data_IF_857164712789
#
_entry.id   IF_857164712789
#
_cell.length_a   1.000
_cell.length_b   1.000
_cell.length_c   1.000
_cell.angle_alpha   90.00
_cell.angle_beta   90.00
_cell.angle_gamma   90.00
#
_symmetry.space_group_name_H-M   'P 1'
#
loop_
_entity.id
_entity.type
_entity.pdbx_description
1 polymer ?
#
# COMPACT_ATOMS: atom_id res chain seq x y z
N UNK A 1 -29.30 29.39 7.14
CA UNK A 1 -28.87 29.19 8.88
C UNK A 1 -29.95 28.01 9.24
N UNK A 2 -31.44 27.67 8.47
CA UNK A 2 -32.61 26.69 9.25
C UNK A 2 -32.28 25.39 8.22
N UNK A 3 -31.42 24.99 7.57
CA UNK A 3 -31.12 23.81 7.05
C UNK A 3 -30.47 23.00 7.05
N UNK A 4 -29.51 23.27 8.24
CA UNK A 4 -28.72 22.33 9.01
C UNK A 4 -28.83 21.69 9.97
N UNK A 5 -30.38 22.21 10.52
CA UNK A 5 -30.58 21.76 11.74
C UNK A 5 -32.14 20.35 11.72
N UNK A 6 -32.10 20.23 10.61
CA UNK A 6 -33.05 18.70 10.65
C UNK A 6 -32.63 17.50 10.44
N UNK A 7 -31.38 17.57 10.28
CA UNK A 7 -30.35 16.13 10.23
C UNK A 7 -30.37 15.06 11.51
N UNK A 8 -31.02 15.61 12.74
CA UNK A 8 -30.96 14.97 14.09
C UNK A 8 -31.91 14.12 14.39
N UNK A 9 -32.74 13.69 13.24
CA UNK A 9 -33.66 12.85 14.00
C UNK A 9 -32.80 11.43 13.96
N UNK A 10 -33.56 10.69 15.47
CA UNK A 10 -33.01 9.28 15.73
C UNK A 10 -32.19 8.33 14.68
N UNK A 11 -32.05 8.50 13.33
CA UNK A 11 -31.46 7.38 12.00
C UNK A 11 -31.30 6.32 12.80
N UNK A 12 -32.50 5.21 12.88
CA UNK A 12 -32.26 3.90 13.88
C UNK A 12 -31.34 3.45 12.27
N UNK A 13 -30.33 2.76 12.56
CA UNK A 13 -29.29 2.15 11.55
C UNK A 13 -29.30 0.50 12.26
N UNK A 14 -29.80 -0.35 11.57
CA UNK A 14 -29.41 -1.84 11.15
C UNK A 14 -28.31 -1.65 10.46
N UNK A 15 -27.45 -2.78 11.33
CA UNK A 15 -26.13 -3.76 10.43
C UNK A 15 -26.52 -4.89 10.30
N UNK A 16 -26.18 -5.81 9.22
CA UNK A 16 -26.57 -6.86 8.64
C UNK A 16 -24.64 -7.19 8.72
N UNK A 17 -24.51 -8.35 8.80
CA UNK A 17 -23.03 -8.72 8.14
C UNK A 17 -23.33 -10.49 7.14
N UNK A 18 -23.06 -10.20 5.97
CA UNK A 18 -22.42 -10.46 5.09
C UNK A 18 -21.80 -11.61 4.28
N UNK A 19 -22.05 -12.47 3.46
CA UNK A 19 -20.36 -13.12 2.85
C UNK A 19 -21.53 -13.26 0.92
N UNK A 20 -22.75 -12.83 1.15
CA UNK A 20 -23.00 -12.80 -0.48
C UNK A 20 -22.51 -11.43 -0.90
N UNK A 21 -21.32 -11.99 -2.40
CA UNK A 21 -20.72 -11.06 -2.95
C UNK A 21 -21.87 -10.31 -3.99
N UNK A 22 -22.87 -10.60 -4.07
CA UNK A 22 -24.06 -9.53 -5.11
C UNK A 22 -24.21 -8.61 -4.20
N UNK A 23 -24.51 -8.66 -2.81
CA UNK A 23 -25.23 -8.28 -2.26
C UNK A 23 -23.52 -6.80 -1.66
N UNK A 24 -22.64 -7.20 -1.00
CA UNK A 24 -21.63 -6.28 -1.13
C UNK A 24 -21.25 -5.98 -2.64
N UNK A 25 -21.05 -5.99 -2.95
CA UNK A 25 -21.16 -5.45 -4.83
C UNK A 25 -22.15 -4.44 -4.82
N UNK A 26 -23.37 -4.54 -4.47
CA UNK A 26 -24.61 -3.62 -4.77
C UNK A 26 -23.77 -2.36 -3.52
N UNK A 27 -23.72 -2.77 -2.13
CA UNK A 27 -23.18 -1.71 -1.56
C UNK A 27 -21.90 -0.85 -1.99
N UNK A 28 -20.97 -1.35 -2.41
CA UNK A 28 -19.77 -1.19 -3.27
C UNK A 28 -20.13 0.18 -4.12
N UNK A 29 -21.19 -0.23 -5.18
CA UNK A 29 -21.58 0.50 -6.36
C UNK A 29 -21.69 1.34 -5.73
N UNK A 30 -22.71 1.46 -4.61
CA UNK A 30 -23.89 2.62 -3.85
C UNK A 30 -22.62 3.46 -3.25
N UNK A 31 -22.04 2.88 -1.98
CA UNK A 31 -21.16 3.68 -1.24
C UNK A 31 -19.80 4.36 -1.60
N UNK A 32 -19.15 3.54 -2.28
CA UNK A 32 -17.76 3.56 -2.38
C UNK A 32 -17.38 4.71 -3.40
N UNK A 33 -16.89 5.30 -2.44
CA UNK A 33 -16.33 7.21 -3.07
C UNK A 33 -14.29 6.58 -3.74
N UNK A 34 -14.93 6.78 -5.30
CA UNK A 34 -13.40 6.58 -5.99
C UNK A 34 -13.39 8.11 -6.88
N UNK A 35 -12.21 8.81 -6.79
CA UNK A 35 -12.29 10.39 -7.24
C UNK A 35 -11.93 10.00 -8.77
N UNK A 36 -11.51 9.36 -9.29
CA UNK A 36 -12.01 8.55 -10.52
C UNK A 36 -12.80 7.72 -10.94
N UNK A 37 -14.38 7.81 -11.25
CA UNK A 37 -15.56 7.35 -11.35
C UNK A 37 -15.05 6.09 -12.47
N UNK A 38 -14.11 6.41 -13.19
CA UNK A 38 -14.20 5.43 -14.31
C UNK A 38 -13.15 3.87 -13.69
N UNK A 39 -12.82 4.25 -12.79
CA UNK A 39 -11.73 3.34 -11.84
C UNK A 39 -13.14 2.10 -11.09
N UNK A 40 -14.08 2.64 -10.97
CA UNK A 40 -14.75 1.94 -9.92
C UNK A 40 -15.43 0.53 -10.04
N UNK A 41 -15.78 0.70 -11.59
CA UNK A 41 -16.44 -0.77 -11.45
C UNK A 41 -14.66 -1.50 -11.33
N UNK A 42 -13.27 -1.16 -11.76
CA UNK A 42 -12.58 -2.28 -11.62
C UNK A 42 -12.09 -2.42 -10.03
N UNK A 43 -11.93 -1.48 -9.34
CA UNK A 43 -11.61 -1.50 -8.05
C UNK A 43 -12.64 -2.28 -7.29
N UNK A 44 -14.24 -2.39 -7.85
CA UNK A 44 -14.94 -3.10 -6.95
C UNK A 44 -14.43 -4.55 -7.58
N UNK A 45 -14.68 -4.87 -8.73
CA UNK A 45 -14.36 -6.12 -9.23
C UNK A 45 -13.35 -7.34 -8.61
N UNK A 46 -11.92 -6.11 -8.31
CA UNK A 46 -10.76 -6.53 -7.87
C UNK A 46 -10.80 -6.99 -6.41
N UNK A 47 -11.84 -6.01 -5.72
CA UNK A 47 -12.08 -6.21 -3.97
C UNK A 47 -13.44 -7.43 -3.93
N UNK A 48 -14.37 -7.82 -4.66
CA UNK A 48 -15.10 -8.62 -4.68
C UNK A 48 -14.11 -10.28 -5.18
N UNK A 49 -13.25 -10.03 -6.28
CA UNK A 49 -12.15 -11.01 -5.97
C UNK A 49 -11.07 -11.39 -5.34
N UNK A 50 -11.03 -10.63 -3.91
CA UNK A 50 -10.59 -11.07 -3.09
C UNK A 50 -11.19 -11.66 -1.99
N UNK A 51 -12.34 -10.73 -1.77
CA UNK A 51 -13.57 -11.30 -0.79
C UNK A 51 -13.33 -12.75 -1.22
N UNK A 52 -13.73 -13.29 -2.14
CA UNK A 52 -14.43 -14.62 -2.58
C UNK A 52 -12.82 -15.47 -2.23
N UNK A 53 -12.01 -14.90 -2.28
CA UNK A 53 -10.90 -16.03 -2.12
C UNK A 53 -10.73 -15.56 -0.68
N UNK A 54 -10.42 -14.86 0.41
CA UNK A 54 -10.93 -14.75 1.56
C UNK A 54 -11.93 -15.10 2.35
N UNK A 55 -13.05 -15.54 2.05
CA UNK A 55 -14.15 -15.87 2.42
C UNK A 55 -13.64 -17.79 2.53
N UNK A 56 -12.82 -17.97 1.43
CA UNK A 56 -12.69 -19.46 1.38
C UNK A 56 -11.18 -20.07 2.54
N UNK A 57 -10.40 -19.38 2.50
CA UNK A 57 -9.54 -19.01 3.32
C UNK A 57 -9.51 -19.15 5.23
N UNK A 58 -9.29 -20.40 5.33
CA UNK A 58 -9.81 -20.59 7.34
C UNK A 58 -9.07 -19.77 7.69
N UNK A 59 -7.74 -19.69 7.28
CA UNK A 59 -7.00 -18.93 8.18
C UNK A 59 -7.25 -17.13 8.53
N UNK A 60 -8.52 -16.77 7.52
CA UNK A 60 -8.84 -15.23 7.74
C UNK A 60 -9.83 -15.67 8.69
N UNK A 61 -9.71 -14.72 9.58
CA UNK A 61 -10.81 -14.33 10.21
C UNK A 61 -11.43 -12.62 9.69
N UNK A 62 -12.53 -12.76 8.70
CA UNK A 62 -12.80 -11.67 7.81
C UNK A 62 -14.13 -11.52 8.03
N UNK A 63 -15.01 -10.46 8.19
CA UNK A 63 -16.29 -10.09 8.45
C UNK A 63 -16.23 -8.85 7.30
N UNK A 64 -18.20 -9.11 6.88
CA UNK A 64 -17.98 -7.55 5.83
C UNK A 64 -19.40 -7.12 6.41
N UNK A 65 -19.79 -5.88 6.78
CA UNK A 65 -20.59 -5.35 7.36
C UNK A 65 -21.55 -4.30 6.57
N UNK A 66 -22.49 -4.12 6.04
CA UNK A 66 -23.77 -3.57 5.73
C UNK A 66 -24.41 -3.10 6.37
N UNK A 67 -24.47 -1.23 6.75
CA UNK A 67 -25.52 -0.60 7.42
C UNK A 67 -26.63 -0.27 6.53
N UNK A 68 -27.87 -0.36 7.31
CA UNK A 68 -29.02 -0.13 6.81
C UNK A 68 -30.09 1.35 7.21
N UNK A 69 -30.61 2.07 6.60
CA UNK A 69 -31.50 2.60 7.07
C UNK A 69 -33.04 2.44 5.74
N UNK A 70 -34.29 2.02 6.23
CA UNK A 70 -35.47 1.74 5.68
C UNK A 70 -34.77 1.15 4.48
N UNK A 71 -34.18 0.34 4.50
CA UNK A 71 -33.65 -0.74 3.29
C UNK A 71 -32.83 0.12 2.54
N UNK A 72 -32.05 1.65 2.66
CA UNK A 72 -31.32 1.75 1.84
C UNK A 72 -29.77 1.55 2.85
N UNK A 73 -28.95 1.46 1.68
CA UNK A 73 -27.73 1.21 2.30
C UNK A 73 -26.96 2.70 2.35
N UNK A 74 -26.31 2.80 3.81
CA UNK A 74 -25.79 3.62 4.97
C UNK A 74 -24.63 3.72 5.21
N UNK A 75 -23.88 2.11 4.87
CA UNK A 75 -22.63 2.01 5.13
C UNK A 75 -22.03 0.93 5.14
N UNK A 76 -20.58 0.96 4.61
CA UNK A 76 -19.84 -0.34 4.91
C UNK A 76 -18.68 -0.67 5.04
N UNK A 77 -18.56 -1.88 5.74
CA UNK A 77 -17.07 -1.73 6.62
C UNK A 77 -16.59 -3.30 6.08
N UNK A 78 -15.11 -3.85 5.94
CA UNK A 78 -14.48 -5.14 6.11
C UNK A 78 -13.98 -5.15 7.27
N UNK A 79 -14.13 -5.85 8.08
CA UNK A 79 -13.19 -5.93 9.95
C UNK A 79 -12.63 -7.63 9.19
N UNK A 80 -11.35 -7.52 9.95
CA UNK A 80 -10.60 -8.88 9.80
C UNK A 80 -9.46 -8.96 10.47
N UNK A 81 -9.44 -10.39 11.10
CA UNK A 81 -7.99 -10.71 11.68
C UNK A 81 -7.25 -11.33 10.76
N UNK A 82 -6.26 -10.43 9.88
CA UNK A 82 -5.56 -10.80 9.35
C UNK A 82 -4.19 -11.81 9.99
N UNK A 83 -3.92 -13.02 9.12
CA UNK A 83 -2.77 -13.84 9.58
C UNK A 83 -1.35 -13.37 10.14
N UNK A 84 -0.78 -12.52 9.29
CA UNK A 84 0.65 -12.12 9.48
C UNK A 84 0.61 -10.34 9.09
N UNK A 85 -1.03 -9.77 9.99
CA UNK A 85 -0.57 -8.51 10.17
C UNK A 85 -0.30 -8.34 11.37
N UNK A 86 0.45 -7.32 11.90
CA UNK A 86 0.79 -6.68 13.36
C UNK A 86 1.19 -5.34 13.38
N UNK A 87 0.79 -5.16 14.76
CA UNK A 87 1.17 -3.56 15.02
C UNK A 87 2.30 -3.28 15.65
N UNK A 88 3.50 -2.51 15.49
CA UNK A 88 4.68 -2.95 16.56
C UNK A 88 4.92 -4.93 17.23
N UNK A 89 4.55 -5.46 16.56
CA UNK A 89 5.04 -6.69 16.24
C UNK A 89 3.95 -7.76 17.22
N UNK A 90 2.66 -6.81 17.52
CA UNK A 90 1.55 -7.67 17.99
C UNK A 90 0.32 -7.53 17.35
N UNK A 91 -0.44 -8.70 17.12
CA UNK A 91 -1.87 -8.95 16.29
C UNK A 91 -2.68 -7.78 16.70
N UNK A 92 -3.61 -7.79 16.00
CA UNK A 92 -4.33 -6.64 15.81
C UNK A 92 -5.32 -6.60 14.95
N UNK A 93 -6.77 -6.51 15.40
CA UNK A 93 -7.91 -6.54 14.49
C UNK A 93 -7.81 -4.94 13.75
N UNK A 94 -8.32 -5.58 12.30
CA UNK A 94 -8.01 -3.91 11.52
C UNK A 94 -9.89 -4.00 10.54
N UNK A 95 -10.11 -2.69 10.48
CA UNK A 95 -11.17 -2.39 9.97
C UNK A 95 -10.59 -1.74 8.31
N UNK A 96 -11.55 -1.43 7.49
CA UNK A 96 -10.81 -1.36 6.22
C UNK A 96 -11.97 -1.10 5.16
N UNK A 97 -11.90 -0.49 3.96
CA UNK A 97 -13.17 0.10 2.70
C UNK A 97 -13.94 0.85 3.88
N UNK A 98 -14.08 1.16 4.65
CA UNK A 98 -15.06 2.08 5.85
C UNK A 98 -15.38 3.13 4.94
N UNK A 99 -17.03 3.04 4.18
CA UNK A 99 -17.73 4.33 3.46
C UNK A 99 -19.69 4.22 4.35
N UNK A 100 -19.56 5.30 4.42
CA UNK A 100 -20.76 6.27 5.41
C UNK A 100 -21.48 7.05 4.89
N UNK A 101 -22.79 7.00 5.12
CA UNK A 101 -23.21 8.59 4.92
C UNK A 101 -23.44 9.73 5.73
N UNK A 102 -23.07 8.56 6.92
CA UNK A 102 -23.43 9.64 8.29
C UNK A 102 -22.56 9.20 9.62
N UNK A 103 -22.49 9.76 10.66
CA UNK A 103 -21.57 9.08 11.90
C UNK A 103 -22.60 8.06 12.66
N UNK A 104 -23.52 8.14 12.34
CA UNK A 104 -24.71 6.87 13.55
C UNK A 104 -24.25 5.67 12.58
N UNK A 105 -24.32 5.69 11.27
CA UNK A 105 -24.06 4.48 10.30
C UNK A 105 -22.59 3.79 10.71
N UNK A 106 -21.71 4.52 10.80
CA UNK A 106 -19.99 4.82 11.17
C UNK A 106 -20.19 4.08 12.74
N UNK A 107 -20.44 4.60 13.25
CA UNK A 107 -20.67 3.83 14.90
C UNK A 107 -21.51 2.89 15.22
N UNK A 108 -22.39 2.22 14.26
CA UNK A 108 -23.31 0.97 14.81
C UNK A 108 -21.59 -0.02 13.88
N UNK A 109 -21.28 0.54 12.63
CA UNK A 109 -20.58 -0.48 12.00
C UNK A 109 -19.09 -0.84 12.55
N UNK A 110 -18.82 0.39 13.14
CA UNK A 110 -17.37 0.19 14.43
C UNK A 110 -17.89 -0.16 15.58
N UNK A 111 -18.61 -0.44 16.17
CA UNK A 111 -18.95 -1.38 17.13
C UNK A 111 -19.02 -2.76 16.77
N UNK A 112 -19.23 -3.27 15.89
CA UNK A 112 -19.69 -4.46 15.32
C UNK A 112 -18.23 -4.74 15.12
N UNK A 113 -17.40 -4.04 14.84
CA UNK A 113 -16.12 -4.34 14.04
C UNK A 113 -15.35 -4.60 15.47
N UNK A 114 -15.41 -3.62 16.59
CA UNK A 114 -15.03 -3.84 18.30
C UNK A 114 -15.55 -5.10 18.50
N UNK A 115 -16.48 -5.08 18.55
CA UNK A 115 -17.22 -7.04 18.61
C UNK A 115 -16.76 -7.86 18.52
N UNK A 116 -16.59 -8.17 16.94
CA UNK A 116 -15.23 -9.01 16.15
C UNK A 116 -14.27 -9.34 16.39
N UNK A 117 -13.53 -8.39 16.89
CA UNK A 117 -11.66 -8.23 16.87
C UNK A 117 -11.88 -8.70 18.50
N UNK A 118 -12.77 -8.67 19.39
CA UNK A 118 -12.92 -9.15 20.64
C UNK A 118 -13.34 -10.51 20.96
N UNK A 119 -13.85 -10.84 20.32
CA UNK A 119 -14.48 -12.26 20.08
C UNK A 119 -13.13 -13.79 19.23
N UNK A 120 -12.57 -12.90 18.75
CA UNK A 120 -10.87 -13.18 18.36
C UNK A 120 -10.18 -13.41 18.79
N UNK A 121 -10.27 -13.02 20.33
CA UNK A 121 -9.20 -12.73 21.72
C UNK A 121 -8.31 -11.35 21.69
N UNK A 122 -7.95 -10.74 20.35
CA UNK A 122 -7.78 -9.57 20.36
C UNK A 122 -8.10 -8.45 20.84
N UNK A 123 -7.31 -7.28 21.70
CA UNK A 123 -7.73 -6.00 22.21
C UNK A 123 -7.52 -4.76 21.37
N UNK A 124 -6.82 -4.94 20.65
CA UNK A 124 -6.58 -3.53 19.70
C UNK A 124 -7.14 -3.80 18.21
N UNK A 125 -7.40 -2.63 17.56
CA UNK A 125 -8.17 -2.21 16.34
C UNK A 125 -7.38 -1.28 15.80
N UNK A 126 -7.00 -1.15 14.60
CA UNK A 126 -6.81 -0.26 13.95
C UNK A 126 -7.73 -0.15 12.34
N UNK A 127 -7.52 1.19 11.55
CA UNK A 127 -8.15 1.37 10.88
C UNK A 127 -7.63 2.62 10.42
N UNK A 128 -7.91 3.37 9.16
CA UNK A 128 -8.46 2.28 8.08
C UNK A 128 -7.28 1.78 7.24
N UNK A 129 -7.53 -0.03 7.17
CA UNK A 129 -6.39 -1.12 6.74
C UNK A 129 -7.17 -1.36 5.38
N UNK A 130 -6.87 -1.07 4.25
CA UNK A 130 -7.96 -1.46 3.03
C UNK A 130 -7.33 -2.97 2.31
N UNK A 131 -7.37 -3.76 2.97
CA UNK A 131 -7.06 -4.83 1.92
C UNK A 131 -7.90 -5.40 0.78
N UNK A 132 -7.33 -5.86 -0.37
CA UNK A 132 -5.66 -5.80 -0.64
C UNK A 132 -4.93 -4.39 -0.45
N UNK A 133 -3.60 -4.58 0.26
CA UNK A 133 -2.87 -3.14 0.62
C UNK A 133 -2.97 -2.34 -1.11
N UNK A 134 -2.56 -3.23 -1.95
CA UNK A 134 -2.06 -2.80 -2.89
C UNK A 134 -3.35 -2.41 -4.24
N UNK A 135 -4.24 -2.52 -3.83
CA UNK A 135 -5.71 -2.03 -4.37
C UNK A 135 -6.01 -0.62 -3.61
N UNK A 136 -6.03 -0.84 -2.10
CA UNK A 136 -6.71 -0.33 -1.17
C UNK A 136 -5.70 0.97 0.12
N UNK A 137 -4.82 0.66 0.04
CA UNK A 137 -3.72 1.55 0.94
C UNK A 137 -4.20 1.40 2.38
N UNK A 138 -3.69 2.00 2.95
CA UNK A 138 -3.41 2.32 3.91
C UNK A 138 -3.66 4.12 4.89
N UNK A 139 -4.56 4.16 6.03
CA UNK A 139 -5.06 5.53 6.47
C UNK A 139 -5.82 5.84 5.91
N UNK A 140 -6.46 6.41 6.44
CA UNK A 140 -7.88 7.90 6.13
C UNK A 140 -6.94 8.66 5.86
N UNK A 141 -7.26 9.07 4.71
CA UNK A 141 -6.65 10.61 3.89
C UNK A 141 -6.88 11.26 4.57
N UNK A 142 -6.20 12.74 5.06
CA UNK A 142 -6.38 14.30 5.49
C UNK A 142 -5.71 15.18 4.80
N UNK A 143 -5.30 15.18 4.15
CA UNK A 143 -4.56 15.84 2.77
C UNK A 143 -4.46 15.11 1.22
N UNK A 144 -4.04 16.40 0.34
CA UNK A 144 -3.81 15.77 -0.73
C UNK A 144 -5.35 15.20 -1.37
N UNK A 145 -6.19 15.66 -1.32
CA UNK A 145 -7.60 15.12 -2.20
C UNK A 145 -7.47 15.64 -3.62
N UNK A 146 -7.02 16.86 -3.87
CA UNK A 146 -6.17 17.29 -5.19
C UNK A 146 -5.43 16.43 -6.25
N UNK A 147 -4.79 15.57 -5.84
CA UNK A 147 -3.84 14.70 -6.10
C UNK A 147 -4.41 13.92 -6.60
N UNK A 148 -4.02 13.43 -8.08
CA UNK A 148 -4.28 12.11 -8.77
C UNK A 148 -3.92 10.73 -8.18
N UNK A 149 -5.58 10.13 -8.22
CA UNK A 149 -4.84 8.59 -7.74
C UNK A 149 -4.05 8.21 -8.23
N UNK A 150 -3.24 7.26 -7.07
CA UNK A 150 -2.39 6.55 -7.00
C UNK A 150 -2.30 4.92 -6.55
N UNK A 151 -2.35 3.54 -7.43
CA UNK A 151 -2.60 2.26 -7.08
C UNK A 151 -1.60 2.32 -5.82
N UNK A 152 -2.31 1.62 -5.09
CA UNK A 152 -1.74 1.12 -3.44
C UNK A 152 -1.91 2.31 -2.82
N UNK A 153 -2.57 4.08 -2.91
CA UNK A 153 -2.44 4.98 -2.18
C UNK A 153 -3.63 5.04 -1.35
N UNK A 154 -4.49 5.24 -0.17
CA UNK A 154 -6.00 4.87 0.06
C UNK A 154 -6.14 6.35 -0.22
N UNK A 155 -7.32 6.43 -0.41
CA UNK A 155 -8.81 7.32 -0.98
C UNK A 155 -10.17 7.25 0.12
N UNK A 156 -10.28 8.60 0.40
CA UNK A 156 -12.34 8.34 0.80
C UNK A 156 -12.59 9.65 0.28
N UNK A 157 -13.50 9.78 0.78
CA UNK A 157 -14.81 10.59 0.34
C UNK A 157 -14.43 12.28 1.35
N UNK A 158 -13.76 12.81 0.41
CA UNK A 158 -13.45 14.26 1.65
C UNK A 158 -14.26 15.26 1.87
N UNK A 159 -15.63 14.78 1.72
CA UNK A 159 -17.05 15.10 2.27
C UNK A 159 -17.30 14.86 3.82
N UNK A 160 -16.72 13.56 4.21
CA UNK A 160 -16.69 13.09 5.06
C UNK A 160 -15.80 12.83 6.20
N UNK A 161 -16.21 13.64 7.15
CA UNK A 161 -15.08 13.48 7.92
C UNK A 161 -14.79 12.24 9.03
N UNK A 162 -14.36 11.10 8.13
CA UNK A 162 -13.99 9.68 8.98
C UNK A 162 -12.93 9.87 9.98
N UNK A 163 -11.84 10.68 10.10
CA UNK A 163 -11.15 10.84 11.79
C UNK A 163 -12.20 11.68 12.52
N UNK A 164 -12.61 12.83 12.54
CA UNK A 164 -13.60 13.01 13.40
C UNK A 164 -14.37 12.38 13.94
N UNK A 165 -14.83 11.36 13.01
CA UNK A 165 -16.10 10.42 13.12
C UNK A 165 -15.27 9.03 14.16
N UNK A 166 -14.23 8.96 14.03
CA UNK A 166 -13.89 7.37 14.36
C UNK A 166 -12.75 8.72 16.12
N UNK A 167 -12.52 9.74 16.09
CA UNK A 167 -12.14 10.30 17.30
C UNK A 167 -13.60 10.11 18.55
N UNK A 168 -14.33 10.63 18.22
CA UNK A 168 -15.72 10.69 18.83
C UNK A 168 -16.07 9.15 19.17
N UNK A 169 -15.54 8.06 18.43
CA UNK A 169 -15.35 6.74 18.95
C UNK A 169 -14.77 6.77 20.26
N UNK A 170 -13.67 7.57 20.35
CA UNK A 170 -12.53 6.98 21.24
C UNK A 170 -11.09 6.15 20.59
N UNK A 171 -10.88 6.18 19.03
CA UNK A 171 -10.19 6.23 18.47
C UNK A 171 -8.80 7.56 18.69
N UNK A 172 -7.42 6.94 18.32
CA UNK A 172 -6.78 7.84 18.67
C UNK A 172 -5.84 8.24 16.69
N UNK A 173 -5.24 9.23 16.32
CA UNK A 173 -4.47 8.91 15.16
C UNK A 173 -2.98 8.31 16.40
N UNK A 174 -2.48 6.89 15.14
CA UNK A 174 -1.40 6.37 16.26
C UNK A 174 -0.36 6.28 15.20
N UNK A 175 -0.32 6.15 13.91
CA UNK A 175 0.28 6.00 12.81
C UNK A 175 -0.20 7.57 11.57
N UNK A 176 0.89 8.45 11.14
CA UNK A 176 1.19 9.13 10.15
C UNK A 176 1.71 8.59 9.07
N UNK A 177 1.22 8.72 8.14
CA UNK A 177 1.90 8.16 6.94
C UNK A 177 1.57 9.59 5.67
N UNK A 178 2.78 9.57 5.19
CA UNK A 178 3.05 10.96 4.28
C UNK A 178 3.28 10.09 2.80
N UNK A 179 2.47 10.45 1.67
CA UNK A 179 2.89 10.08 0.56
C UNK A 179 4.20 11.28 -0.35
N UNK A 180 5.14 10.90 -0.63
CA UNK A 180 5.98 11.97 -1.47
C UNK A 180 6.40 11.95 -2.81
N UNK A 181 5.89 12.93 -3.55
CA UNK A 181 6.27 12.98 -5.26
C UNK A 181 7.97 13.36 -4.98
N UNK A 182 8.72 13.22 -6.13
CA UNK A 182 9.84 12.89 -6.28
C UNK A 182 10.21 14.39 -6.97
N UNK A 183 10.91 14.99 -7.10
CA UNK A 183 11.46 16.30 -7.63
C UNK A 183 12.15 16.75 -8.20
N UNK A 184 13.17 15.65 -8.19
CA UNK A 184 14.55 15.20 -8.91
C UNK A 184 14.70 14.05 -9.51
N UNK A 185 15.20 13.85 -10.55
CA UNK A 185 15.45 12.08 -11.22
C UNK A 185 16.38 11.29 -10.56
N UNK A 186 17.20 12.32 -10.47
CA UNK A 186 18.73 11.92 -10.44
C UNK A 186 19.42 12.78 -9.28
N UNK A 187 19.88 12.06 -8.41
CA UNK A 187 20.82 12.92 -7.14
C UNK A 187 21.97 12.18 -6.94
N UNK A 188 23.23 12.63 -6.86
CA UNK A 188 24.42 12.35 -5.71
C UNK A 188 24.00 12.70 -4.58
N UNK A 189 24.35 11.43 -4.20
CA UNK A 189 24.10 11.73 -2.25
C UNK A 189 25.85 11.79 -1.83
N UNK A 190 26.63 12.21 -2.45
CA UNK A 190 28.16 12.29 -1.93
C UNK A 190 29.01 10.89 -1.64
N UNK A 191 27.96 9.97 -1.87
CA UNK A 191 28.57 8.82 -1.07
C UNK A 191 28.56 7.55 -2.49
N UNK A 192 29.83 7.35 -2.80
CA UNK A 192 30.11 5.91 -3.73
C UNK A 192 29.50 4.57 -3.55
N UNK A 193 29.28 4.05 -4.13
CA UNK A 193 28.75 3.30 -4.06
C UNK A 193 29.95 1.74 -3.32
N UNK A 194 30.31 0.92 -2.41
CA UNK A 194 30.89 0.13 -2.21
C UNK A 194 31.50 -1.05 -3.20
N UNK A 195 32.39 -0.87 -3.57
CA UNK A 195 32.98 -2.01 -4.88
C UNK A 195 32.81 -3.02 -4.64
N UNK A 196 32.38 -3.38 -3.69
CA UNK A 196 32.28 -5.11 -3.28
C UNK A 196 30.63 -5.26 -3.88
N UNK A 197 29.87 -4.31 -4.34
CA UNK A 197 28.79 -4.44 -4.45
C UNK A 197 28.25 -3.74 -6.02
N UNK A 198 27.32 -5.07 -6.71
CA UNK A 198 27.23 -5.02 -7.78
C UNK A 198 25.83 -4.87 -7.82
N UNK A 199 24.99 -4.06 -8.69
CA UNK A 199 23.74 -3.96 -9.08
C UNK A 199 23.29 -4.62 -10.51
N UNK A 200 22.02 -4.77 -10.27
CA UNK A 200 21.38 -5.66 -11.39
C UNK A 200 19.74 -5.14 -11.20
N UNK A 201 19.26 -5.19 -12.54
CA UNK A 201 17.83 -5.37 -12.58
C UNK A 201 17.97 -7.16 -12.51
N UNK A 202 16.69 -7.23 -12.99
CA UNK A 202 15.96 -8.39 -12.83
C UNK A 202 14.78 -8.50 -12.90
N UNK A 203 14.65 -9.93 -13.96
CA UNK A 203 13.50 -10.29 -14.48
C UNK A 203 12.11 -10.99 -13.33
N UNK A 204 10.95 -10.61 -14.00
CA UNK A 204 9.99 -11.49 -13.38
C UNK A 204 9.98 -12.92 -12.78
N UNK A 205 10.86 -13.24 -13.95
CA UNK A 205 11.56 -15.00 -13.04
C UNK A 205 12.75 -14.91 -12.25
N UNK A 206 12.88 -14.02 -12.23
CA UNK A 206 14.95 -13.92 -11.23
C UNK A 206 14.16 -13.75 -9.32
N UNK A 207 13.15 -12.67 -9.72
CA UNK A 207 12.38 -11.98 -8.24
C UNK A 207 11.81 -13.07 -8.09
N UNK A 208 11.62 -14.01 -8.79
CA UNK A 208 10.42 -15.37 -8.45
C UNK A 208 11.51 -16.37 -7.19
N UNK A 209 12.66 -16.52 -8.25
CA UNK A 209 13.76 -17.56 -8.11
C UNK A 209 14.68 -16.97 -6.76
N UNK A 210 14.87 -15.41 -6.37
CA UNK A 210 15.00 -15.23 -5.33
C UNK A 210 14.09 -14.63 -4.03
N UNK A 211 12.97 -15.57 -4.41
CA UNK A 211 12.38 -15.21 -3.33
C UNK A 211 12.14 -15.45 -1.95
N UNK A 212 13.39 -16.52 -1.50
CA UNK A 212 13.40 -16.63 -0.14
C UNK A 212 14.46 -15.71 0.25
N UNK A 213 15.74 -15.41 -0.60
CA UNK A 213 16.46 -14.53 0.04
C UNK A 213 15.95 -13.20 -0.16
N UNK A 214 14.75 -12.20 -0.77
CA UNK A 214 13.74 -11.22 -0.41
C UNK A 214 13.14 -11.41 0.31
N UNK A 215 12.81 -12.58 1.05
CA UNK A 215 12.13 -12.95 2.32
C UNK A 215 12.71 -12.61 3.41
N UNK A 216 13.55 -13.35 3.29
CA UNK A 216 14.73 -13.19 4.38
C UNK A 216 15.23 -11.52 4.96
N UNK A 217 15.68 -10.48 3.55
CA UNK A 217 15.72 -9.22 3.55
C UNK A 217 14.70 -8.71 4.39
N UNK A 218 13.40 -8.97 3.72
CA UNK A 218 12.09 -8.28 4.60
C UNK A 218 12.02 -8.59 5.82
N UNK A 219 12.70 -9.81 6.47
CA UNK A 219 12.15 -9.84 7.92
C UNK A 219 13.47 -9.39 9.01
N UNK A 220 14.60 -9.38 8.11
CA UNK A 220 15.51 -8.62 8.93
C UNK A 220 15.32 -7.08 8.66
N UNK A 221 15.35 -6.33 7.31
CA UNK A 221 15.24 -4.99 6.95
C UNK A 221 13.78 -4.65 8.06
N UNK A 222 12.40 -4.58 8.16
CA UNK A 222 11.75 -4.46 9.00
C UNK A 222 11.43 -5.04 10.16
N UNK A 223 12.02 -4.21 11.04
CA UNK A 223 11.58 -4.06 12.54
C UNK A 223 10.59 -4.59 13.17
N UNK A 224 10.51 -5.01 14.24
CA UNK A 224 9.35 -5.20 15.19
C UNK A 224 8.59 -3.49 15.41
N UNK A 225 9.24 -2.77 15.21
CA UNK A 225 9.18 -1.13 15.86
C UNK A 225 7.46 -0.69 14.24
N UNK A 226 7.82 -1.14 13.46
CA UNK A 226 6.50 -1.11 12.65
C UNK A 226 5.50 -0.79 13.46
N UNK A 227 4.26 0.16 12.77
CA UNK A 227 3.19 0.46 13.47
C UNK A 227 2.35 -0.51 12.60
N UNK A 228 2.25 -0.60 10.67
CA UNK A 228 1.15 -1.30 10.30
C UNK A 228 2.44 -2.68 9.19
N UNK A 229 2.96 -3.45 10.03
CA UNK A 229 3.96 -4.75 9.19
C UNK A 229 2.74 -5.38 8.50
N UNK A 230 2.48 -5.94 7.32
CA UNK A 230 2.53 -7.17 6.88
C UNK A 230 3.65 -8.01 6.29
N UNK A 231 2.78 -9.16 6.93
CA UNK A 231 4.10 -10.31 6.39
C UNK A 231 4.93 -10.10 5.27
N UNK A 232 5.91 -10.35 4.96
CA UNK A 232 6.75 -10.10 3.76
C UNK A 232 6.39 -11.05 2.63
N UNK A 233 5.90 -12.79 3.21
CA UNK A 233 4.79 -12.93 1.62
C UNK A 233 3.98 -12.73 1.36
N UNK A 234 3.27 -12.27 2.25
CA UNK A 234 1.82 -11.68 1.82
C UNK A 234 2.18 -10.37 0.93
N UNK A 235 3.02 -9.46 1.24
CA UNK A 235 3.61 -8.50 0.55
C UNK A 235 4.22 -8.56 -1.11
N UNK A 236 4.86 -9.89 -0.69
CA UNK A 236 5.45 -10.30 -2.10
C UNK A 236 4.80 -10.97 -3.15
N UNK A 237 3.87 -11.48 -2.62
CA UNK A 237 2.39 -12.41 -3.38
C UNK A 237 1.76 -10.87 -3.98
N UNK A 238 1.17 -9.90 -2.65
CA UNK A 238 0.88 -8.72 -3.76
C UNK A 238 1.52 -7.81 -4.72
N UNK A 239 2.74 -8.03 -4.77
CA UNK A 239 3.74 -7.42 -5.97
C UNK A 239 3.67 -8.13 -6.97
N UNK A 240 3.99 -9.57 -7.24
CA UNK A 240 3.95 -10.26 -7.86
C UNK A 240 2.26 -10.49 -9.08
N UNK A 241 1.31 -10.00 -7.90
CA UNK A 241 -0.23 -10.13 -8.19
C UNK A 241 -0.06 -9.03 -9.15
N UNK A 242 0.44 -7.99 -8.75
CA UNK A 242 0.34 -6.54 -9.68
C UNK A 242 1.22 -6.76 -10.60
N UNK A 243 2.53 -6.94 -10.80
CA UNK A 243 3.47 -7.18 -12.36
C UNK A 243 2.68 -8.29 -12.97
N UNK A 244 2.18 -9.29 -12.72
CA UNK A 244 1.45 -9.92 -13.75
C UNK A 244 0.10 -9.53 -14.35
N UNK A 245 -0.36 -8.33 -13.70
CA UNK A 245 -1.56 -7.57 -14.26
C UNK A 245 -0.44 -6.58 -15.67
N UNK A 246 0.65 -6.06 -15.81
CA UNK A 246 1.28 -5.44 -16.62
C UNK A 246 1.89 -5.98 -17.50
N UNK A 247 1.20 -5.78 -19.13
CA UNK A 247 1.70 -6.20 -20.35
C UNK A 247 3.02 -6.46 -20.19
N UNK A 248 3.45 -8.04 -21.06
CA UNK A 248 5.02 -7.93 -21.45
C UNK A 248 5.70 -6.90 -21.82
N UNK A 249 4.99 -5.78 -23.20
CA UNK A 249 5.52 -5.10 -23.71
C UNK A 249 6.04 -4.15 -23.13
N UNK A 250 5.54 -3.72 -22.34
CA UNK A 250 6.06 -3.02 -20.82
C UNK A 250 7.56 -3.21 -20.14
N UNK A 251 7.41 -3.88 -20.06
CA UNK A 251 8.95 -4.94 -19.56
C UNK A 251 10.20 -4.62 -20.54
N UNK A 252 10.01 -4.24 -21.96
CA UNK A 252 11.16 -4.40 -22.70
C UNK A 252 11.33 -2.91 -22.89
N UNK A 253 13.19 -2.98 -22.40
CA UNK A 253 13.49 -1.46 -23.46
C UNK A 253 13.17 -1.28 -24.62
N UNK A 254 13.52 -0.56 -25.03
CA UNK A 254 13.87 -0.22 -26.61
C UNK A 254 14.93 -0.69 -27.41
N UNK A 255 14.41 -1.52 -28.25
CA UNK A 255 15.19 -1.99 -29.38
C UNK A 255 16.70 -1.31 -29.81
N UNK A 256 16.25 0.09 -29.55
CA UNK A 256 17.97 0.96 -29.77
C UNK A 256 18.30 1.59 -28.34
N UNK A 257 17.60 0.87 -27.73
CA UNK A 257 18.34 1.52 -25.94
C UNK A 257 19.99 1.50 -26.32
N UNK A 258 20.68 2.79 -26.02
CA UNK A 258 21.62 2.76 -25.70
C UNK A 258 22.56 3.25 -24.12
N UNK A 259 22.97 2.06 -23.09
CA UNK A 259 23.19 2.76 -22.23
C UNK A 259 23.57 4.05 -21.96
N UNK A 260 25.02 4.21 -22.56
CA UNK A 260 25.50 5.26 -22.90
C UNK A 260 24.99 6.35 -22.57
N UNK A 261 23.87 7.02 -23.33
CA UNK A 261 23.34 8.06 -24.08
C UNK A 261 22.34 8.62 -22.57
N UNK A 262 22.31 7.75 -21.91
CA UNK A 262 21.52 7.52 -20.90
C UNK A 262 22.25 8.01 -19.11
N UNK A 263 23.45 7.65 -19.34
CA UNK A 263 24.05 8.15 -18.21
C UNK A 263 25.76 7.10 -18.28
N UNK A 264 26.46 8.12 -17.45
CA UNK A 264 28.00 7.65 -17.37
C UNK A 264 28.55 7.04 -16.62
N UNK A 265 27.94 6.72 -15.59
CA UNK A 265 28.02 5.85 -14.51
C UNK A 265 28.45 4.68 -14.03
N UNK A 266 29.53 4.36 -14.12
CA UNK A 266 29.87 2.96 -14.70
C UNK A 266 29.44 1.43 -13.89
N UNK A 267 28.54 1.81 -12.61
CA UNK A 267 27.94 0.80 -11.92
C UNK A 267 26.77 0.58 -12.44
N UNK A 268 25.84 2.01 -12.95
CA UNK A 268 24.82 1.18 -13.24
C UNK A 268 24.97 1.09 -15.12
N UNK A 269 26.02 1.61 -15.63
CA UNK A 269 26.43 0.84 -16.93
C UNK A 269 26.59 -0.41 -17.15
N UNK A 270 27.16 -1.15 -15.89
CA UNK A 270 27.41 -2.31 -15.71
C UNK A 270 26.25 -2.83 -15.43
N UNK A 271 25.23 -2.34 -14.91
CA UNK A 271 23.99 -3.15 -14.74
C UNK A 271 23.43 -3.33 -15.60
N UNK A 272 23.15 -2.46 -16.49
CA UNK A 272 22.59 -2.54 -18.25
C UNK A 272 23.09 -3.68 -18.82
N UNK A 273 24.62 -3.99 -18.78
CA UNK A 273 25.36 -4.36 -19.49
C UNK A 273 25.21 -6.31 -19.10
N UNK A 274 24.99 -6.16 -17.87
CA UNK A 274 25.08 -7.50 -17.29
C UNK A 274 23.30 -8.45 -17.87
N UNK A 275 22.33 -7.75 -18.66
CA UNK A 275 21.00 -8.09 -18.94
C UNK A 275 21.20 -8.46 -19.95
N UNK A 276 19.92 -9.69 -19.98
CA UNK A 276 19.23 -10.23 -21.37
C UNK A 276 17.93 -8.75 -21.30
N UNK A 277 18.14 -7.33 -22.18
CA UNK A 277 17.11 -6.97 -22.27
C UNK A 277 15.63 -7.13 -22.55
N UNK A 278 15.27 -8.06 -22.82
CA UNK A 278 13.97 -8.57 -23.37
C UNK A 278 12.68 -8.85 -22.50
N UNK A 279 13.68 -9.27 -21.43
CA UNK A 279 12.53 -9.63 -19.84
C UNK A 279 13.01 -8.67 -18.87
N UNK A 280 13.11 -7.77 -18.50
CA UNK A 280 13.74 -6.40 -17.45
C UNK A 280 12.43 -6.34 -16.88
N UNK A 281 12.21 -6.30 -15.56
CA UNK A 281 11.09 -5.18 -14.84
C UNK A 281 11.83 -4.60 -14.44
N UNK A 282 11.15 -3.39 -15.18
CA UNK A 282 11.98 -2.11 -14.89
C UNK A 282 11.63 -1.68 -13.77
N UNK A 283 10.44 -2.34 -12.95
CA UNK A 283 10.43 -1.67 -11.34
C UNK A 283 11.10 -2.39 -10.14
N UNK A 284 11.94 -3.37 -10.72
CA UNK A 284 12.68 -4.05 -9.45
C UNK A 284 14.49 -4.11 -9.68
N UNK A 285 15.15 -3.53 -8.80
CA UNK A 285 16.22 -3.76 -8.94
C UNK A 285 16.79 -4.03 -7.74
N UNK A 286 18.26 -5.04 -7.92
CA UNK A 286 18.82 -5.75 -6.78
C UNK A 286 20.38 -5.38 -6.44
N UNK A 287 20.68 -5.11 -5.76
CA UNK A 287 22.45 -5.32 -4.91
C UNK A 287 22.86 -6.61 -4.45
N UNK A 288 23.72 -7.06 -4.88
CA UNK A 288 24.54 -8.17 -4.31
C UNK A 288 25.84 -7.62 -4.14
N UNK A 289 26.10 -8.59 -3.24
CA UNK A 289 27.50 -8.79 -2.85
C UNK A 289 28.15 -9.79 -3.58
N UNK A 290 29.29 -9.22 -4.49
CA UNK A 290 30.01 -9.98 -5.46
C UNK A 290 31.21 -10.53 -4.91
N UNK A 291 31.49 -11.03 -3.73
CA UNK A 291 32.45 -12.32 -3.26
C UNK A 291 31.43 -13.27 -2.71
N UNK A 292 30.15 -13.43 -2.13
CA UNK A 292 29.14 -14.33 -2.00
C UNK A 292 27.80 -13.83 -2.67
N UNK A 293 28.05 -13.69 -3.57
CA UNK A 293 26.70 -13.39 -4.89
C UNK A 293 25.30 -13.49 -3.80
N UNK A 294 25.48 -12.85 -2.19
CA UNK A 294 24.38 -12.71 -1.84
C UNK A 294 23.54 -11.70 -1.82
N UNK A 295 21.85 -11.70 -1.91
CA UNK A 295 21.09 -10.22 -2.10
C UNK A 295 21.31 -9.29 -0.82
N UNK A 296 21.88 -8.29 -1.07
CA UNK A 296 21.90 -7.23 0.22
C UNK A 296 21.39 -5.93 0.17
N UNK A 297 20.42 -5.71 -1.27
CA UNK A 297 19.51 -4.83 -1.41
C UNK A 297 18.32 -4.78 -2.37
N UNK A 298 17.37 -4.72 -2.35
CA UNK A 298 16.27 -4.38 -3.31
C UNK A 298 15.22 -3.25 -2.82
N UNK A 299 14.66 -2.60 -4.35
CA UNK A 299 13.81 -1.70 -4.75
C UNK A 299 12.93 -2.25 -4.67
N UNK A 300 11.62 -2.43 -4.70
CA UNK A 300 10.37 -2.70 -5.64
C UNK A 300 9.82 -1.51 -6.03
N UNK A 301 9.09 -1.18 -7.23
CA UNK A 301 8.05 -0.27 -7.23
C UNK A 301 7.05 -0.49 -7.86
N UNK A 302 5.58 0.04 -7.45
CA UNK A 302 4.30 -1.10 -8.22
C UNK A 302 4.43 0.08 -9.38
N UNK A 303 3.75 -0.27 -10.73
CA UNK A 303 3.01 0.61 -11.84
C UNK A 303 1.93 0.95 -11.29
N UNK A 304 1.34 2.52 -11.56
CA UNK A 304 0.58 2.94 -11.37
C UNK A 304 -0.64 2.02 -12.44
N UNK A 305 -0.97 1.00 -11.67
CA UNK A 305 -2.18 0.05 -12.49
C UNK A 305 -3.37 0.61 -12.91
N UNK A 306 -3.58 2.34 -11.93
CA UNK A 306 -5.58 2.80 -12.98
C UNK A 306 -5.02 3.51 -13.87
N UNK A 307 -3.83 3.32 -14.22
CA UNK A 307 -3.33 4.17 -15.77
C UNK A 307 -3.56 2.96 -16.66
N UNK A 308 -3.21 2.13 -16.43
CA UNK A 308 -3.52 0.53 -17.44
C UNK A 308 -5.17 0.11 -17.55
N UNK A 309 -5.77 0.63 -16.37
CA UNK A 309 -7.10 -0.12 -16.09
C UNK A 309 -8.03 1.40 -17.05
N UNK A 310 -6.98 2.52 -17.33
CA UNK A 310 -7.87 3.40 -18.23
C UNK A 310 -7.48 3.36 -19.61
N UNK A 311 -6.93 2.09 -20.48
CA UNK A 311 -6.09 1.99 -21.43
C UNK A 311 -5.61 3.01 -21.51
N UNK A 312 -4.75 3.57 -20.80
CA UNK A 312 -3.03 4.48 -20.64
C UNK A 312 -2.05 3.74 -20.85
N UNK A 313 -1.27 4.34 -21.39
CA UNK A 313 0.46 4.01 -20.95
C UNK A 313 0.84 4.11 -19.61
N UNK A 314 1.54 3.23 -18.95
CA UNK A 314 1.98 3.44 -17.44
C UNK A 314 3.37 4.77 -17.60
N UNK A 315 2.78 5.77 -16.88
CA UNK A 315 3.53 7.16 -16.85
C UNK A 315 4.18 7.41 -15.22
N UNK A 316 3.54 6.52 -14.33
CA UNK A 316 3.47 6.78 -13.03
C UNK A 316 3.77 5.35 -12.01
N UNK A 317 4.79 5.61 -11.28
CA UNK A 317 5.13 4.54 -10.67
C UNK A 317 5.43 4.72 -8.99
N UNK A 318 4.79 4.05 -8.12
CA UNK A 318 5.53 4.51 -6.58
C UNK A 318 6.36 3.19 -6.20
N UNK A 319 7.24 3.90 -5.45
CA UNK A 319 8.33 3.20 -4.59
C UNK A 319 7.52 2.55 -3.19
N UNK A 320 7.64 1.41 -3.53
CA UNK A 320 6.22 0.60 -2.17
C UNK A 320 7.48 0.22 -1.23
N UNK A 321 8.06 -0.50 -1.87
CA UNK A 321 9.28 -1.38 -0.76
C UNK A 321 11.12 -1.35 -1.12
N UNK A 322 11.69 -1.06 -0.06
CA UNK A 322 13.11 -0.51 -0.33
C UNK A 322 13.63 -1.25 0.71
N UNK A 323 14.94 -2.11 0.42
CA UNK A 323 15.55 -2.84 1.96
C UNK A 323 16.65 -2.35 1.48
N UNK A 324 17.88 -2.91 2.40
CA UNK A 324 19.02 -2.80 2.51
C UNK A 324 19.41 -3.58 3.24
N UNK A 325 20.20 -4.63 3.85
CA UNK A 325 20.76 -5.57 4.68
C UNK A 325 21.64 -4.29 5.95
N UNK A 326 21.01 -4.56 7.08
CA UNK A 326 21.79 -3.74 8.17
C UNK A 326 23.13 -3.65 7.93
N UNK A 327 23.99 -4.55 7.71
CA UNK A 327 25.51 -4.93 7.98
C UNK A 327 26.07 -4.11 6.55
N UNK A 328 25.13 -3.72 5.45
CA UNK A 328 25.36 -3.31 4.37
C UNK A 328 24.92 -1.74 4.36
N UNK A 329 24.36 -0.92 5.24
CA UNK A 329 24.08 0.18 5.68
C UNK A 329 25.22 1.05 5.11
N UNK A 330 24.65 2.55 5.10
CA UNK A 330 26.00 3.50 4.75
C UNK A 330 27.13 3.04 3.74
N UNK A 331 26.72 1.88 2.55
CA UNK A 331 27.67 2.06 1.50
C UNK A 331 27.12 2.35 -0.04
N UNK A 332 26.00 3.20 0.01
CA UNK A 332 25.88 4.09 -1.00
C UNK A 332 24.86 3.20 -1.55
N UNK A 333 24.24 2.01 -1.31
CA UNK A 333 24.02 0.71 -2.26
C UNK A 333 22.10 1.34 -2.63
N UNK A 334 21.56 2.65 -1.44
CA UNK A 334 20.57 2.83 -1.37
C UNK A 334 20.33 3.95 -2.72
N UNK A 335 21.35 4.69 -2.40
CA UNK A 335 21.18 5.50 -3.30
C UNK A 335 21.40 5.04 -4.87
N UNK A 336 22.55 4.25 -5.40
CA UNK A 336 22.56 3.78 -6.62
C UNK A 336 21.06 2.64 -7.10
N UNK A 337 20.83 1.60 -6.16
CA UNK A 337 19.70 1.56 -6.82
C UNK A 337 18.60 2.37 -6.79
N UNK A 338 18.11 3.26 -6.51
CA UNK A 338 16.80 4.67 -6.47
C UNK A 338 17.34 5.10 -7.95
N UNK A 339 18.28 5.69 -8.36
CA UNK A 339 19.00 6.31 -9.67
C UNK A 339 18.70 5.54 -10.68
N UNK A 340 19.69 3.94 -10.98
CA UNK A 340 19.52 3.59 -11.54
C UNK A 340 18.05 2.87 -12.31
N UNK A 341 17.05 2.71 -10.68
CA UNK A 341 15.51 2.20 -11.00
C UNK A 341 15.00 3.64 -11.90
N UNK A 342 15.47 4.86 -11.69
CA UNK A 342 15.02 6.01 -12.06
C UNK A 342 15.23 5.78 -13.41
N UNK A 343 16.12 5.70 -14.01
CA UNK A 343 16.83 5.90 -15.10
C UNK A 343 16.46 5.00 -15.94
N UNK A 344 16.10 3.54 -15.71
CA UNK A 344 15.49 2.63 -16.35
C UNK A 344 14.15 2.75 -17.02
N UNK A 345 13.25 3.54 -15.44
CA UNK A 345 11.86 3.63 -15.54
C UNK A 345 11.79 4.75 -16.95
N UNK A 346 12.83 5.52 -16.84
CA UNK A 346 12.76 6.98 -17.30
C UNK A 346 12.75 6.24 -19.14
N UNK A 347 13.62 5.13 -19.18
CA UNK A 347 13.28 5.02 -20.43
C UNK A 347 12.39 4.20 -20.94
N UNK A 348 11.90 3.75 -20.13
CA UNK A 348 10.37 3.05 -20.54
C UNK A 348 9.25 4.17 -20.13
N UNK A 349 9.29 5.53 -20.41
CA UNK A 349 8.05 6.22 -20.51
C UNK A 349 8.03 6.73 -19.30
N UNK A 350 8.28 6.15 -18.20
CA UNK A 350 7.87 6.84 -16.45
C UNK A 350 8.30 8.06 -16.44
N UNK A 351 7.29 8.71 -16.02
CA UNK A 351 7.91 10.60 -15.75
C UNK A 351 7.59 10.95 -14.45
N UNK A 352 6.83 10.32 -13.76
CA UNK A 352 6.29 10.62 -12.46
C UNK A 352 6.74 9.25 -11.22
N UNK A 353 7.69 9.66 -10.26
CA UNK A 353 7.73 9.01 -9.35
C UNK A 353 7.02 9.19 -7.95
N UNK A 354 6.58 8.24 -7.02
CA UNK A 354 5.98 9.14 -5.94
C UNK A 354 6.67 7.66 -4.47
N UNK A 355 6.91 7.90 -3.66
CA UNK A 355 6.76 6.92 -2.58
C UNK A 355 5.38 7.44 -1.82
N UNK A 356 4.84 6.29 -1.71
CA UNK A 356 3.69 5.99 -1.09
C UNK A 356 4.09 5.67 0.29
N UNK A 357 2.62 6.04 1.17
CA UNK A 357 2.58 5.80 2.64
C UNK A 357 3.93 5.50 3.42
N UNK A 358 4.64 6.49 3.75
CA UNK A 358 5.94 6.39 4.28
C UNK A 358 5.53 6.59 5.38
N UNK A 359 5.73 6.11 6.84
CA UNK A 359 5.68 6.14 7.98
C UNK A 359 6.75 7.08 8.30
N UNK A 360 5.78 8.60 8.71
CA UNK A 360 6.51 10.02 9.18
C UNK A 360 7.71 10.03 10.26
N UNK A 361 7.61 8.85 10.89
CA UNK A 361 8.88 8.71 12.20
C UNK A 361 9.89 7.71 11.36
N UNK A 362 10.11 7.36 10.44
CA UNK A 362 10.77 6.87 9.35
C UNK A 362 11.94 7.73 8.67
N UNK A 363 12.77 8.65 10.00
CA UNK A 363 13.26 9.61 9.17
C UNK A 363 14.50 8.81 8.37
N UNK A 364 14.92 8.04 8.65
CA UNK A 364 16.01 7.29 7.75
C UNK A 364 15.37 7.06 6.47
N UNK A 365 14.37 6.64 6.15
CA UNK A 365 13.91 6.36 4.79
C UNK A 365 13.25 7.61 4.73
N UNK A 366 13.06 8.89 4.68
CA UNK A 366 12.81 10.10 4.25
C UNK A 366 14.31 10.83 3.79
N UNK A 367 14.82 10.68 4.81
CA UNK A 367 15.91 11.56 4.56
C UNK A 367 16.98 10.40 3.38
N UNK A 368 17.22 9.77 3.12
CA UNK A 368 18.13 8.79 2.43
C UNK A 368 17.35 8.26 1.18
N UNK A 369 15.76 8.06 0.77
CA UNK A 369 15.14 7.46 0.13
C UNK A 369 14.85 8.74 -0.82
N UNK A 370 14.23 10.16 -0.64
CA UNK A 370 14.05 10.64 -0.41
C UNK A 370 13.93 12.20 -0.50
N UNK A 371 15.21 12.45 -0.42
CA UNK A 371 16.20 14.21 -0.49
C UNK A 371 15.42 15.35 -1.41
N UNK A 372 14.68 14.87 -2.14
CA UNK A 372 14.39 15.74 -3.42
C UNK A 372 13.22 15.49 -3.34
N UNK A 373 11.44 15.41 -2.76
CA UNK A 373 10.65 15.26 -2.37
C UNK A 373 9.48 16.53 -2.21
N UNK A 374 8.54 16.81 -2.58
CA UNK A 374 7.85 17.05 -1.95
C UNK A 374 6.53 16.32 -1.21
N UNK A 375 5.98 16.72 0.01
CA UNK A 375 4.82 15.80 0.89
C UNK A 375 3.50 16.45 0.14
N UNK A 376 2.94 15.28 -0.91
CA UNK A 376 1.91 15.68 -1.19
C UNK A 376 0.15 14.90 -0.77
N UNK A 377 0.27 14.01 -0.05
CA UNK A 377 -0.44 13.78 0.76
C UNK A 377 -0.14 13.10 2.24
N UNK A 378 -1.30 13.13 3.08
CA UNK A 378 -1.20 12.71 4.56
C UNK A 378 -2.26 11.49 5.20
N UNK A 379 -2.20 10.82 5.21
CA UNK A 379 -2.89 9.92 6.12
C UNK A 379 -2.76 9.34 7.73
N UNK A 380 -4.24 8.97 8.16
CA UNK A 380 -3.76 8.94 9.59
C UNK A 380 -4.43 7.30 9.93
N UNK A 381 -3.78 6.22 10.45
CA UNK A 381 -4.07 4.95 10.88
C UNK A 381 -4.85 5.15 12.27
N UNK A 382 -6.15 5.10 12.57
CA UNK A 382 -7.05 5.11 13.61
C UNK A 382 -6.79 3.78 14.43
N UNK A 383 -6.35 4.10 15.92
CA UNK A 383 -6.31 2.93 16.81
C UNK A 383 -6.99 2.91 18.03
N UNK A 384 -7.73 1.98 18.37
CA UNK A 384 -8.52 1.83 19.76
C UNK A 384 -8.02 0.41 20.30
N UNK A 385 -7.76 0.32 21.61
CA UNK A 385 -7.88 -0.42 22.85
C UNK A 385 -9.23 -0.86 23.34
N UNK A 386 -9.94 -2.12 23.07
CA UNK A 386 -10.63 -2.89 23.29
C UNK A 386 -10.65 -3.12 24.98
N UNK A 387 -11.37 -2.28 25.28
CA UNK A 387 -11.92 -2.95 27.09
C UNK A 387 -12.19 -4.31 26.85
N UNK A 388 -11.74 -5.38 27.75
CA UNK A 388 -12.05 -6.54 28.86
C UNK A 388 -13.67 -6.05 29.06
N UNK A 389 -14.58 -7.21 28.04
CA UNK A 389 -15.91 -7.58 29.13
C UNK A 389 -15.72 -7.93 30.23
N UNK A 390 -16.07 -7.16 31.19
CA UNK A 390 -16.81 -7.34 32.76
C UNK A 390 -17.58 -8.48 32.81
N UNK A 391 -17.10 -9.99 32.79
CA UNK A 391 -18.12 -10.58 32.92
C UNK A 391 -18.48 -10.43 34.36
N UNK A 392 -19.57 -9.82 34.96
CA UNK A 392 -20.55 -10.12 35.85
C UNK A 392 -20.73 -11.20 36.13
N UNK A 393 -20.40 -12.08 36.76
CA UNK A 393 -20.38 -13.51 37.02
C UNK A 393 -21.86 -13.44 37.84
#
# INVERSE_FOLDING_TARGET
>A
MELVLELNKNVSINVEESNNLKEIKNALDELLYVPDIRLKPRIISELIKYLKTKFLDENYKIMVLIAYHNSEIYGFVISQIHPTYTSYGRKCGTFGWLNVKNFEACKQLINKCEIFTRSHGVRKIRGNINFPKGLGGIGIQASGFEQQMMYGVAFNNPHINLIEYLEKLGYKKESEYTCMKVTKDFWDSGKKIDKRIKLRHVSLKEIKNYQEEILDLGRNSFQMDFPDASGAEYRFKEMLDTYSQVPKSFYKLPDDFKPESYCSIPEILEAWDSYDLEEVVTWAHMAFDRETNKLVGIILCLPDLYELWLGKPITRTNVDTAMVRKDCAGRGIFSAMNNIGQKTQNVNGITYFEGTTIWTNNIDAINSIFPHCEHIRKHYVMEKRIKKSINYS
#
